data_IF_308816391032
#
_entry.id   IF_308816391032
#
_cell.length_a   1.000
_cell.length_b   1.000
_cell.length_c   1.000
_cell.angle_alpha   90.00
_cell.angle_beta   90.00
_cell.angle_gamma   90.00
#
_symmetry.space_group_name_H-M   'P 1'
#
loop_
_entity.id
_entity.type
_entity.pdbx_description
1 polymer ?
#
# COMPACT_ATOMS: atom_id res chain seq x y z
N UNK A 1 24.54 15.13 -12.72
CA UNK A 1 23.60 14.55 -13.94
C UNK A 1 22.46 15.19 -13.59
N UNK A 2 22.17 16.18 -14.76
CA UNK A 2 20.64 17.11 -14.62
C UNK A 2 19.79 15.91 -15.61
N UNK A 3 18.80 15.37 -14.67
CA UNK A 3 17.90 14.68 -15.08
C UNK A 3 16.62 15.64 -15.94
N UNK A 4 16.73 15.54 -16.92
CA UNK A 4 15.86 15.78 -17.85
C UNK A 4 14.20 15.85 -18.00
N UNK A 5 13.53 16.43 -17.42
CA UNK A 5 12.55 16.19 -16.25
C UNK A 5 11.36 16.15 -17.47
N UNK A 6 11.68 16.25 -18.95
CA UNK A 6 10.73 16.32 -19.88
C UNK A 6 10.12 14.89 -20.38
N UNK A 7 10.94 13.71 -20.41
CA UNK A 7 10.70 12.46 -20.39
C UNK A 7 9.64 11.61 -19.38
N UNK A 8 10.41 12.50 -17.96
CA UNK A 8 9.34 11.69 -16.81
C UNK A 8 7.87 11.71 -16.66
N UNK A 9 6.80 10.66 -17.28
CA UNK A 9 5.53 11.45 -17.11
C UNK A 9 5.31 10.71 -16.04
N UNK A 10 4.91 11.21 -14.62
CA UNK A 10 4.34 10.70 -13.28
C UNK A 10 3.64 12.24 -12.59
N UNK A 11 2.29 11.37 -12.51
CA UNK A 11 1.56 12.42 -11.89
C UNK A 11 1.76 13.65 -10.71
N UNK A 12 2.67 12.95 -9.89
CA UNK A 12 3.35 14.17 -9.25
C UNK A 12 4.13 15.19 -9.78
N UNK A 13 4.65 14.61 -10.64
CA UNK A 13 5.64 15.97 -11.77
C UNK A 13 4.46 17.05 -12.26
N UNK A 14 3.07 16.96 -12.14
CA UNK A 14 2.21 17.50 -13.25
C UNK A 14 1.94 18.89 -12.09
N UNK A 15 1.87 18.72 -10.92
CA UNK A 15 2.05 20.22 -10.02
C UNK A 15 2.92 20.99 -10.30
N UNK A 16 4.58 20.33 -10.56
CA UNK A 16 5.69 20.99 -10.78
C UNK A 16 5.67 21.85 -11.61
N UNK A 17 5.45 21.22 -12.67
CA UNK A 17 5.26 21.67 -13.58
C UNK A 17 4.27 22.71 -14.61
N UNK A 18 2.72 22.26 -13.63
CA UNK A 18 2.00 23.22 -13.82
C UNK A 18 2.29 24.76 -13.23
N UNK A 19 2.81 24.67 -11.95
CA UNK A 19 3.62 25.84 -11.44
C UNK A 19 5.02 26.67 -12.11
N UNK A 20 5.97 25.98 -12.77
CA UNK A 20 6.89 26.42 -13.38
C UNK A 20 6.10 27.12 -15.17
N UNK A 21 4.65 26.55 -15.54
CA UNK A 21 3.92 26.77 -16.92
C UNK A 21 3.36 28.14 -16.93
N UNK A 22 2.64 27.95 -15.43
CA UNK A 22 1.41 28.96 -15.25
C UNK A 22 1.47 29.48 -13.96
N UNK A 23 2.32 30.11 -13.28
CA UNK A 23 2.72 30.56 -12.03
C UNK A 23 1.56 30.79 -11.34
N UNK A 24 0.78 31.67 -11.70
CA UNK A 24 -0.33 32.46 -10.85
C UNK A 24 -1.58 32.37 -11.62
N UNK A 25 -1.63 30.86 -12.44
CA UNK A 25 -3.00 30.15 -12.45
C UNK A 25 -3.90 29.53 -11.27
N UNK A 26 -5.01 29.88 -10.93
CA UNK A 26 -5.65 29.34 -9.63
C UNK A 26 -5.46 27.57 -9.92
N UNK A 27 -5.05 26.84 -9.08
CA UNK A 27 -4.72 25.85 -9.39
C UNK A 27 -6.08 24.89 -8.42
N UNK A 28 -6.16 25.51 -6.72
CA UNK A 28 -7.28 25.01 -5.88
C UNK A 28 -8.14 26.01 -5.45
N UNK A 29 -9.59 26.04 -5.68
CA UNK A 29 -10.51 26.38 -5.42
C UNK A 29 -11.00 25.73 -4.04
N UNK A 30 -11.38 26.05 -2.41
CA UNK A 30 -11.50 25.28 -1.64
C UNK A 30 -12.08 26.53 -0.57
N UNK A 31 -13.95 26.42 -1.00
CA UNK A 31 -14.41 27.71 -0.34
C UNK A 31 -13.76 28.47 -0.46
N UNK A 32 -13.55 29.86 0.49
CA UNK A 32 -13.35 30.96 0.27
C UNK A 32 -11.65 30.98 -0.03
N UNK A 33 -10.94 29.92 -0.17
CA UNK A 33 -9.48 29.49 0.21
C UNK A 33 -9.23 29.31 -1.66
N UNK A 34 -8.44 30.33 -2.32
CA UNK A 34 -7.95 30.25 -3.63
C UNK A 34 -6.27 30.16 -3.70
N UNK A 35 -5.70 28.95 -4.20
CA UNK A 35 -4.40 29.09 -4.50
C UNK A 35 -3.89 28.83 -5.56
N UNK A 36 -2.79 30.28 -5.82
CA UNK A 36 -2.09 29.41 -7.63
C UNK A 36 -1.61 28.63 -7.60
N UNK A 37 -0.93 28.00 -8.58
CA UNK A 37 -0.30 26.73 -8.70
C UNK A 37 1.09 27.22 -8.42
N UNK A 38 1.30 28.37 -8.25
CA UNK A 38 2.83 28.69 -7.38
C UNK A 38 2.63 28.29 -5.69
N UNK A 39 1.69 28.68 -5.38
CA UNK A 39 1.38 28.83 -3.91
C UNK A 39 1.07 27.42 -3.49
N UNK A 40 0.05 26.69 -4.16
CA UNK A 40 -0.26 25.40 -3.76
C UNK A 40 1.19 24.90 -4.23
N UNK A 41 2.11 24.42 -4.95
CA UNK A 41 3.38 24.09 -5.51
C UNK A 41 4.20 24.35 -4.24
N UNK A 42 4.17 25.79 -3.69
CA UNK A 42 5.37 26.23 -2.52
C UNK A 42 4.34 25.19 -0.92
N UNK A 43 3.50 25.04 -1.04
CA UNK A 43 2.81 24.10 0.42
C UNK A 43 3.21 22.67 0.49
N UNK A 44 2.82 22.56 -0.63
CA UNK A 44 3.07 21.07 -0.98
C UNK A 44 4.64 20.99 -0.82
N UNK A 45 5.49 21.64 -1.38
CA UNK A 45 6.88 21.27 -0.69
C UNK A 45 7.53 21.54 0.88
N UNK A 46 6.67 22.47 1.56
CA UNK A 46 6.82 22.55 2.74
C UNK A 46 6.15 21.16 3.41
N UNK A 47 5.10 20.46 3.25
CA UNK A 47 4.84 19.32 3.60
C UNK A 47 5.50 18.26 3.83
N UNK A 48 6.33 18.42 2.41
CA UNK A 48 7.11 16.64 1.89
C UNK A 48 8.66 17.68 2.72
N UNK A 49 9.19 18.69 2.87
CA UNK A 49 10.25 18.86 3.92
C UNK A 49 10.01 18.44 5.29
N UNK A 50 8.88 18.40 5.98
CA UNK A 50 8.65 18.33 6.92
C UNK A 50 7.97 17.00 7.12
N UNK A 51 7.87 16.19 6.16
CA UNK A 51 7.80 14.60 6.09
C UNK A 51 9.54 13.96 6.20
N UNK A 52 10.48 14.23 5.36
CA UNK A 52 11.85 14.36 5.18
C UNK A 52 12.52 14.64 6.17
N UNK A 53 12.01 15.87 7.24
CA UNK A 53 12.28 16.05 8.31
C UNK A 53 11.89 14.89 9.66
N UNK A 54 10.85 14.21 9.65
CA UNK A 54 10.39 13.25 10.54
C UNK A 54 11.06 11.62 9.97
N UNK A 55 12.22 11.74 8.82
CA UNK A 55 12.73 10.79 8.81
C UNK A 55 12.02 9.68 7.39
N UNK A 56 11.17 10.37 6.52
CA UNK A 56 10.35 9.94 5.76
C UNK A 56 11.47 9.70 4.17
N UNK A 57 11.76 8.83 3.61
CA UNK A 57 12.75 8.45 2.50
C UNK A 57 12.26 8.19 1.49
N UNK A 58 13.25 8.02 0.06
CA UNK A 58 12.27 7.84 -1.05
C UNK A 58 12.01 6.42 -0.88
N UNK A 59 11.39 5.88 -1.19
CA UNK A 59 10.32 4.87 -1.17
C UNK A 59 9.22 4.50 0.18
N UNK A 60 9.36 5.51 1.16
CA UNK A 60 8.61 5.11 2.59
C UNK A 60 6.78 5.76 1.47
N UNK A 61 6.00 5.00 1.49
CA UNK A 61 4.29 4.82 1.26
C UNK A 61 3.93 5.47 2.37
N UNK A 62 3.78 7.05 2.28
CA UNK A 62 2.59 7.26 3.34
C UNK A 62 1.27 6.98 2.95
N UNK A 63 0.62 6.06 3.79
CA UNK A 63 -0.18 5.47 3.18
C UNK A 63 -1.90 5.63 2.14
N UNK A 64 -1.59 6.13 0.99
CA UNK A 64 -2.25 6.82 0.17
C UNK A 64 -2.02 6.16 -0.93
N UNK A 65 -1.44 4.76 -1.32
CA UNK A 65 -1.44 4.51 -2.77
C UNK A 65 -2.43 3.55 -2.33
N UNK A 66 -3.44 3.24 -3.58
CA UNK A 66 -4.50 1.99 -3.72
C UNK A 66 -3.79 0.64 -4.09
N UNK A 67 -3.56 -0.05 -3.13
CA UNK A 67 -3.14 -1.59 -3.57
C UNK A 67 -4.81 -2.85 -3.87
N UNK A 68 -4.54 -3.14 -4.97
CA UNK A 68 -5.01 -4.12 -5.50
C UNK A 68 -5.13 -5.28 -4.81
N UNK A 69 -6.13 -5.86 -3.57
CA UNK A 69 -6.10 -6.82 -2.79
C UNK A 69 -5.79 -8.12 -3.45
N UNK A 70 -6.73 -8.02 -4.13
CA UNK A 70 -6.89 -9.51 -5.23
C UNK A 70 -5.64 -9.44 -6.27
N UNK A 71 -4.58 -8.28 -6.85
CA UNK A 71 -3.35 -8.73 -7.05
C UNK A 71 -2.57 -9.60 -6.29
N UNK A 72 -2.24 -8.94 -4.62
CA UNK A 72 -1.66 -9.54 -3.96
C UNK A 72 -2.20 -11.15 -3.21
N UNK A 73 -3.26 -11.22 -3.20
CA UNK A 73 -3.53 -12.59 -3.14
C UNK A 73 -3.45 -13.57 -4.09
N UNK A 74 -3.36 -13.02 -5.87
CA UNK A 74 -3.23 -14.12 -6.68
C UNK A 74 -1.52 -14.29 -6.88
N UNK A 75 -0.59 -13.38 -6.25
CA UNK A 75 0.88 -13.57 -6.19
C UNK A 75 0.57 -14.11 -4.25
N UNK A 76 -0.19 -14.08 -3.47
CA UNK A 76 0.09 -15.55 -2.18
C UNK A 76 -0.30 -16.45 -3.35
N UNK A 77 -1.02 -16.83 -3.68
CA UNK A 77 -1.44 -18.35 -4.09
C UNK A 77 0.01 -18.45 -5.51
N UNK A 78 0.36 -17.82 -6.04
CA UNK A 78 2.01 -18.46 -6.89
C UNK A 78 2.78 -18.60 -5.86
N UNK A 79 3.05 -17.90 -5.19
CA UNK A 79 4.20 -17.77 -4.47
C UNK A 79 3.91 -19.37 -3.72
N UNK A 80 3.16 -19.46 -3.06
CA UNK A 80 3.14 -20.64 -1.83
C UNK A 80 3.14 -21.96 -2.99
N UNK A 81 2.29 -22.33 -3.96
CA UNK A 81 2.11 -23.47 -4.71
C UNK A 81 3.65 -23.74 -5.42
N UNK A 82 4.82 -22.64 -5.62
CA UNK A 82 5.97 -22.76 -5.63
C UNK A 82 7.05 -23.43 -4.45
N UNK A 83 6.71 -22.76 -3.41
CA UNK A 83 7.53 -22.84 -2.38
C UNK A 83 6.56 -24.95 -2.07
N UNK A 84 5.89 -25.50 -2.08
CA UNK A 84 5.44 -27.06 -2.31
C UNK A 84 4.14 -26.73 -0.94
N UNK A 85 4.24 -25.61 -1.06
CA UNK A 85 3.16 -25.66 0.97
C UNK A 85 1.55 -24.70 0.08
N UNK A 86 0.68 -25.34 -0.94
CA UNK A 86 -0.29 -24.47 -0.79
C UNK A 86 -1.04 -23.88 0.01
N UNK A 87 -1.12 -22.46 -0.64
CA UNK A 87 -2.24 -21.71 0.54
C UNK A 87 -3.91 -22.58 -0.24
N UNK A 88 -4.43 -22.51 0.36
CA UNK A 88 -5.98 -22.88 -0.05
C UNK A 88 -7.09 -21.50 -0.18
N UNK A 89 -6.98 -20.81 0.72
CA UNK A 89 -7.70 -19.33 0.87
C UNK A 89 -6.82 -18.30 1.59
N UNK A 90 -6.65 -17.48 0.49
CA UNK A 90 -6.02 -16.04 1.02
C UNK A 90 -7.06 -14.77 0.66
N UNK A 91 -7.01 -13.75 2.11
CA UNK A 91 -7.92 -12.47 2.08
C UNK A 91 -6.49 -11.38 2.41
N UNK A 92 -6.44 -10.54 1.66
CA UNK A 92 -5.56 -9.00 1.37
C UNK A 92 -6.21 -7.94 2.08
N UNK A 93 -6.04 -7.39 3.14
CA UNK A 93 -6.55 -6.40 3.58
C UNK A 93 -5.57 -5.61 4.54
N UNK A 94 -5.75 -3.99 4.50
CA UNK A 94 -5.24 -3.10 5.54
C UNK A 94 -5.34 -3.45 6.83
N UNK A 95 -4.39 -2.99 7.82
CA UNK A 95 -4.81 -3.49 9.40
C UNK A 95 -4.28 -2.03 10.03
N UNK A 96 -4.37 -1.81 10.77
CA UNK A 96 -3.92 -0.09 11.19
C UNK A 96 -2.74 -0.38 11.39
N UNK A 97 -1.67 0.55 11.25
CA UNK A 97 -0.35 0.22 11.56
C UNK A 97 0.28 2.46 11.85
N UNK A 98 1.04 1.81 12.49
CA UNK A 98 1.54 3.51 12.88
C UNK A 98 2.19 4.20 12.27
N UNK A 99 3.20 3.24 11.75
CA UNK A 99 4.15 3.87 10.57
C UNK A 99 3.27 4.12 9.05
N UNK A 100 2.76 3.23 9.10
CA UNK A 100 1.79 2.91 7.37
C UNK A 100 0.82 3.62 7.02
N UNK A 101 0.04 3.94 8.43
CA UNK A 101 -1.50 4.59 8.58
C UNK A 101 -2.10 3.11 8.36
N UNK A 102 -1.99 2.18 7.11
CA UNK A 102 -2.38 1.17 6.96
C UNK A 102 -1.53 -0.34 6.58
N UNK A 103 -1.34 -0.94 7.08
CA UNK A 103 -0.10 -1.99 6.35
C UNK A 103 -0.61 -3.08 6.06
N UNK A 104 -0.56 -3.30 4.74
CA UNK A 104 -0.83 -4.46 3.53
C UNK A 104 -0.51 -5.78 4.80
N UNK A 105 -2.15 -6.65 4.82
CA UNK A 105 -1.34 -7.67 5.44
C UNK A 105 -2.04 -8.90 4.66
N UNK A 106 -1.78 -10.50 4.65
CA UNK A 106 -2.21 -11.07 3.72
C UNK A 106 -2.62 -12.35 5.25
N UNK A 107 -4.16 -12.55 5.00
CA UNK A 107 -4.58 -13.79 5.86
C UNK A 107 -4.77 -14.55 5.42
N UNK A 108 -4.08 -16.14 5.35
CA UNK A 108 -4.13 -17.28 4.65
C UNK A 108 -4.93 -19.02 5.31
N UNK A 109 -5.20 -19.33 5.04
CA UNK A 109 -5.56 -20.86 5.13
C UNK A 109 -5.05 -21.39 4.50
N UNK A 110 -3.55 -22.52 5.10
CA UNK A 110 -2.79 -23.42 4.38
C UNK A 110 -4.10 -24.76 3.75
N UNK A 111 -3.29 -24.58 3.06
CA UNK A 111 -3.63 -26.11 1.67
C UNK A 111 -3.67 -27.68 2.66
N UNK A 112 -4.64 -28.66 2.29
CA UNK A 112 -4.23 -30.37 3.06
C UNK A 112 -2.81 -30.54 3.40
N UNK A 113 -2.30 -30.41 4.29
CA UNK A 113 -0.98 -31.03 4.61
C UNK A 113 0.01 -29.96 4.31
N UNK A 114 -0.03 -28.25 4.12
CA UNK A 114 0.54 -27.42 3.62
C UNK A 114 1.23 -27.12 5.15
N UNK A 115 2.27 -26.58 5.39
CA UNK A 115 2.42 -25.58 6.36
C UNK A 115 3.01 -24.28 6.08
N UNK A 116 2.42 -23.05 6.01
CA UNK A 116 2.79 -21.98 5.39
C UNK A 116 3.77 -20.91 6.60
N UNK A 117 5.34 -21.19 6.30
CA UNK A 117 6.15 -19.84 6.82
C UNK A 117 5.91 -18.84 6.20
N UNK A 118 5.58 -17.71 6.89
CA UNK A 118 5.57 -16.29 7.25
C UNK A 118 6.50 -15.63 6.34
N UNK A 119 8.27 -16.21 6.52
CA UNK A 119 9.21 -15.51 6.60
C UNK A 119 9.99 -15.78 5.01
N UNK A 120 9.24 -17.21 4.47
CA UNK A 120 9.55 -17.71 2.98
C UNK A 120 8.27 -17.21 1.98
N UNK A 121 7.38 -16.69 2.20
CA UNK A 121 6.67 -16.32 1.88
C UNK A 121 6.59 -15.15 1.19
N UNK A 122 6.74 -14.35 2.34
CA UNK A 122 7.05 -12.91 2.23
C UNK A 122 8.79 -12.76 1.45
N UNK A 123 9.24 -13.80 1.42
CA UNK A 123 10.84 -13.37 0.42
C UNK A 123 9.89 -14.05 -0.69
N UNK A 124 9.75 -14.94 -1.20
CA UNK A 124 8.81 -15.07 -2.59
C UNK A 124 8.04 -14.34 -2.88
N UNK A 125 6.97 -13.01 -2.23
CA UNK A 125 6.30 -12.42 -2.45
C UNK A 125 7.49 -11.03 -2.95
N UNK A 126 8.17 -10.98 -2.21
CA UNK A 126 9.42 -9.66 -2.92
C UNK A 126 9.57 -9.54 -4.09
N UNK A 127 9.97 -11.25 -4.70
CA UNK A 127 10.47 -11.19 -6.26
C UNK A 127 9.74 -11.07 -7.30
N UNK A 128 8.03 -11.31 -6.73
CA UNK A 128 6.88 -10.80 -7.19
C UNK A 128 6.44 -9.56 -7.91
N UNK A 129 6.17 -8.91 -5.94
CA UNK A 129 5.54 -7.59 -6.01
C UNK A 129 6.70 -6.81 -6.27
N UNK A 130 6.06 -5.24 -6.00
CA UNK A 130 6.31 -4.13 -5.98
C UNK A 130 6.62 -3.93 -4.77
N UNK A 131 7.76 -3.70 -3.82
CA UNK A 131 8.29 -2.86 -2.19
C UNK A 131 6.83 -2.60 -1.61
N UNK A 132 6.30 -1.66 -2.28
CA UNK A 132 4.92 -1.29 -1.20
C UNK A 132 3.66 -2.09 -1.41
N UNK A 133 3.85 -3.39 -2.82
CA UNK A 133 2.72 -4.27 -2.30
C UNK A 133 2.88 -5.64 -1.53
N UNK A 134 4.29 -5.66 -1.29
CA UNK A 134 4.63 -6.53 -0.55
C UNK A 134 4.04 -6.60 1.09
N UNK A 135 2.82 -7.43 1.65
CA UNK A 135 2.70 -7.53 2.96
C UNK A 135 3.68 -7.15 3.64
N UNK A 136 3.22 -6.62 5.02
CA UNK A 136 4.00 -6.37 6.18
C UNK A 136 4.03 -7.78 7.32
N UNK A 137 2.95 -8.63 7.17
CA UNK A 137 2.91 -9.79 7.60
C UNK A 137 1.68 -10.71 7.25
N UNK A 138 1.86 -11.94 7.30
CA UNK A 138 1.25 -12.81 6.80
C UNK A 138 0.45 -13.55 7.96
N UNK A 139 -0.77 -13.56 8.04
CA UNK A 139 -1.40 -14.07 9.64
C UNK A 139 -2.26 -15.72 9.04
N UNK A 140 -1.63 -17.17 9.33
CA UNK A 140 -2.26 -18.10 9.59
C UNK A 140 -3.12 -18.29 10.09
N UNK A 141 -4.48 -18.49 9.28
CA UNK A 141 -5.87 -19.47 10.70
C UNK A 141 -6.07 -20.69 9.88
N UNK A 142 -7.03 -21.07 10.86
CA UNK A 142 -7.82 -22.53 10.42
C UNK A 142 -8.96 -22.16 9.09
N UNK A 143 -9.76 -20.89 9.63
CA UNK A 143 -10.77 -20.76 8.76
C UNK A 143 -10.93 -18.67 8.85
N UNK A 144 -11.36 -18.75 8.01
CA UNK A 144 -11.67 -17.41 7.45
C UNK A 144 -13.12 -17.09 7.94
N UNK A 145 -13.65 -16.10 8.07
CA UNK A 145 -14.95 -15.97 8.76
C UNK A 145 -15.84 -15.42 7.16
N UNK A 146 -17.08 -16.50 6.88
CA UNK A 146 -17.48 -16.26 6.14
C UNK A 146 -19.37 -15.73 6.70
N UNK A 147 -19.73 -14.86 5.33
CA UNK A 147 -21.50 -14.67 4.90
C UNK A 147 -22.31 -15.98 5.49
N UNK A 148 -23.42 -16.39 5.34
CA UNK A 148 -24.43 -16.81 5.08
C UNK A 148 -24.45 -17.77 3.58
N UNK A 149 -23.64 -17.06 2.79
CA UNK A 149 -23.69 -17.14 1.21
C UNK A 149 -21.87 -18.00 1.27
N UNK A 150 -21.62 -18.07 2.24
CA UNK A 150 -19.87 -18.89 2.39
C UNK A 150 -18.88 -17.49 1.38
N UNK A 151 -19.24 -16.11 1.24
CA UNK A 151 -18.49 -15.12 0.77
C UNK A 151 -17.50 -14.71 2.06
N UNK A 152 -16.12 -14.55 1.31
CA UNK A 152 -15.45 -13.99 3.07
C UNK A 152 -15.53 -12.94 3.47
N UNK A 153 -15.79 -12.32 4.64
CA UNK A 153 -16.34 -10.78 6.00
C UNK A 153 -14.54 -10.26 5.31
N UNK A 154 -14.33 -9.80 4.83
CA UNK A 154 -13.39 -8.57 5.21
C UNK A 154 -13.17 -7.51 6.34
N UNK A 155 -14.41 -7.22 6.16
CA UNK A 155 -14.72 -6.77 7.01
C UNK A 155 -14.68 -6.52 9.11
N UNK A 156 -15.08 -8.34 9.00
CA UNK A 156 -14.79 -9.17 10.15
C UNK A 156 -13.01 -9.53 10.33
N UNK A 157 -12.62 -9.94 8.73
CA UNK A 157 -10.91 -10.00 9.70
C UNK A 157 -10.27 -8.82 9.85
N UNK A 158 -10.86 -7.36 9.49
CA UNK A 158 -9.84 -5.94 10.00
C UNK A 158 -10.26 -6.23 11.39
N UNK A 159 -11.64 -6.09 11.90
CA UNK A 159 -11.72 -5.54 12.77
C UNK A 159 -11.49 -6.80 14.09
N UNK A 160 -11.14 -8.35 13.74
CA UNK A 160 -10.41 -9.39 14.44
C UNK A 160 -8.96 -9.33 14.65
N UNK A 161 -8.38 -8.88 13.18
CA UNK A 161 -6.93 -8.17 13.63
C UNK A 161 -6.73 -6.84 13.94
N UNK A 162 -7.22 -6.18 14.02
CA UNK A 162 -7.26 -4.76 14.29
C UNK A 162 -5.50 -4.09 15.31
N UNK A 163 -5.51 -5.09 16.40
CA UNK A 163 -4.41 -4.94 17.08
C UNK A 163 -3.41 -5.70 16.70
N UNK A 164 -3.01 -6.10 15.38
CA UNK A 164 -1.56 -7.44 14.81
C UNK A 164 -0.56 -6.20 15.24
N UNK A 165 -0.95 -5.38 14.68
CA UNK A 165 0.50 -4.19 15.00
C UNK A 165 0.94 -3.21 15.85
N UNK A 166 -0.74 -2.98 17.28
CA UNK A 166 -0.37 -2.58 18.20
C UNK A 166 0.22 -3.30 19.22
N UNK A 167 1.46 -2.34 19.62
CA UNK A 167 2.10 -2.86 21.26
C UNK A 167 1.85 -2.76 22.28
#
# INVERSE_FOLDING_TARGET
>A
MTTNLIHRVNVGDSLTRSAAARPAQIAIVDGDREWTYAEFNAWVNRICHGLVARGYTRGDATGGENVASIEVEKAVYAASAELGDPVAEAVVVGLPHERWSEAITAVVVPGPGATIDESELLAALKKRLDGYKVPKSVIVVDELPRTSTGKIQKNVVRDTFANHYGA
#
